data_IF_728008681356
#
_entry.id   IF_728008681356
#
_cell.length_a   1.000
_cell.length_b   1.000
_cell.length_c   1.000
_cell.angle_alpha   90.00
_cell.angle_beta   90.00
_cell.angle_gamma   90.00
#
_symmetry.space_group_name_H-M   'P 1'
#
loop_
_entity.id
_entity.type
_entity.pdbx_description
1 polymer ?
#
# COMPACT_ATOMS: atom_id res chain seq x y z
N UNK A 1 -18.83 -7.63 19.27
CA UNK A 1 -17.11 -7.06 19.09
C UNK A 1 -16.48 -6.87 17.84
N UNK A 2 -16.04 -5.55 18.18
CA UNK A 2 -14.95 -5.33 16.92
C UNK A 2 -13.97 -6.35 16.54
N UNK A 3 -13.49 -6.65 15.42
CA UNK A 3 -12.18 -6.89 15.26
C UNK A 3 -11.36 -6.01 15.16
N UNK A 4 -10.00 -6.29 15.68
CA UNK A 4 -8.75 -5.52 15.81
C UNK A 4 -8.76 -5.26 13.85
N UNK A 5 -8.39 -3.79 13.88
CA UNK A 5 -7.84 -3.80 12.37
C UNK A 5 -6.48 -4.12 11.99
N UNK A 6 -5.97 -3.38 10.78
CA UNK A 6 -4.53 -4.14 10.64
C UNK A 6 -3.44 -2.37 10.82
N UNK A 7 -2.74 -2.55 11.38
CA UNK A 7 -1.88 -1.59 11.90
C UNK A 7 -0.21 -1.96 12.04
N UNK A 8 0.35 -1.32 11.42
CA UNK A 8 1.84 -1.59 11.39
C UNK A 8 2.77 -0.39 11.79
N UNK A 9 3.50 -0.32 12.37
CA UNK A 9 4.62 0.87 12.41
C UNK A 9 6.36 0.04 11.89
N UNK A 10 6.55 1.20 11.32
CA UNK A 10 8.06 0.67 10.80
C UNK A 10 8.98 2.00 11.28
N UNK A 11 10.08 1.82 11.68
CA UNK A 11 10.85 2.93 11.60
C UNK A 11 12.03 2.66 10.46
N UNK A 12 12.20 3.71 9.46
CA UNK A 12 13.05 3.83 8.14
C UNK A 12 14.43 4.51 8.90
N UNK A 13 15.20 3.94 8.12
CA UNK A 13 16.44 4.89 8.52
C UNK A 13 17.30 5.63 7.39
N UNK A 14 16.09 6.85 7.32
CA UNK A 14 16.26 7.78 6.15
C UNK A 14 15.61 8.80 6.45
N UNK A 15 15.89 9.78 6.08
CA UNK A 15 14.98 11.21 6.70
C UNK A 15 14.28 11.19 5.99
N UNK A 16 12.58 12.08 6.86
CA UNK A 16 11.19 12.46 6.57
C UNK A 16 10.95 12.68 5.08
N UNK A 17 11.51 13.45 4.50
CA UNK A 17 11.25 13.93 2.61
C UNK A 17 11.79 12.83 2.13
N UNK A 18 12.66 12.36 2.43
CA UNK A 18 12.93 11.07 1.41
C UNK A 18 11.87 9.94 1.56
N UNK A 19 11.29 9.47 2.95
CA UNK A 19 10.61 8.48 3.13
C UNK A 19 9.21 9.16 2.40
N UNK A 20 9.05 10.31 2.90
CA UNK A 20 7.48 10.43 1.85
C UNK A 20 7.66 10.44 0.68
N UNK A 21 8.57 11.29 0.20
CA UNK A 21 8.75 11.12 -1.67
C UNK A 21 8.57 9.57 -2.06
N UNK A 22 9.39 8.33 -1.35
CA UNK A 22 8.80 7.17 -1.99
C UNK A 22 7.83 6.32 -1.53
N UNK A 23 7.10 7.30 -0.99
CA UNK A 23 5.74 6.91 -0.78
C UNK A 23 4.82 8.08 -1.71
N UNK A 24 5.26 8.94 -2.28
CA UNK A 24 4.45 9.97 -3.44
C UNK A 24 4.92 10.23 -5.38
N UNK A 25 6.16 9.55 -4.98
CA UNK A 25 6.66 9.30 -6.55
C UNK A 25 6.43 7.91 -6.92
N UNK A 26 5.58 8.32 -8.29
CA UNK A 26 5.18 7.14 -8.83
C UNK A 26 6.26 5.96 -8.87
N UNK A 27 7.13 6.53 -9.93
CA UNK A 27 8.89 6.59 -10.25
C UNK A 27 9.09 5.69 -8.84
N UNK A 28 9.38 5.96 -7.83
CA UNK A 28 9.71 5.67 -6.87
C UNK A 28 8.98 3.97 -5.72
N UNK A 29 7.56 4.53 -6.20
CA UNK A 29 6.47 3.60 -6.03
C UNK A 29 6.70 2.31 -6.64
N UNK A 30 6.90 2.31 -8.07
CA UNK A 30 7.43 1.16 -8.72
C UNK A 30 8.40 0.15 -8.59
N UNK A 31 9.21 0.61 -7.69
CA UNK A 31 10.55 -0.08 -6.64
C UNK A 31 10.19 -0.90 -5.82
N UNK A 32 9.05 -0.19 -5.24
CA UNK A 32 9.23 -0.92 -3.60
C UNK A 32 7.51 -1.44 -3.60
N UNK A 33 6.77 -1.09 -4.17
CA UNK A 33 5.11 -1.15 -3.55
C UNK A 33 4.50 -2.60 -4.43
N UNK A 34 5.45 -3.48 -3.95
CA UNK A 34 5.02 -5.13 -4.42
C UNK A 34 5.37 -5.94 -3.70
N UNK A 35 5.32 -7.03 -3.00
CA UNK A 35 6.07 -7.98 -2.08
C UNK A 35 7.20 -8.31 -3.34
N UNK A 36 8.26 -8.85 -2.50
CA UNK A 36 9.25 -9.42 -2.73
C UNK A 36 8.99 -10.41 -3.97
N UNK A 37 9.23 -11.04 -5.25
CA UNK A 37 9.26 -11.52 -6.16
C UNK A 37 8.25 -11.16 -7.06
N UNK A 38 7.46 -10.15 -6.71
CA UNK A 38 6.24 -9.61 -7.55
C UNK A 38 6.10 -8.17 -8.05
N UNK A 39 6.16 -7.64 -9.03
CA UNK A 39 5.94 -6.38 -9.86
C UNK A 39 4.52 -5.26 -9.48
N UNK A 40 4.86 -4.04 -9.59
CA UNK A 40 3.60 -3.18 -9.58
C UNK A 40 3.74 -2.78 -10.63
N UNK A 41 2.20 -2.76 -11.59
CA UNK A 41 2.57 -1.66 -12.86
C UNK A 41 1.09 -1.07 -12.67
N UNK A 42 1.66 0.27 -12.66
CA UNK A 42 0.29 1.72 -12.84
C UNK A 42 -0.14 2.02 -14.36
N UNK A 43 -1.48 1.33 -14.48
CA UNK A 43 -2.16 2.10 -15.74
C UNK A 43 -2.07 3.73 -15.61
N UNK A 44 -2.68 3.65 -14.05
CA UNK A 44 -2.48 5.33 -14.22
C UNK A 44 -2.49 5.98 -12.72
N UNK A 45 -1.97 6.96 -12.64
CA UNK A 45 -1.43 7.52 -11.09
C UNK A 45 -1.53 9.13 -11.14
N UNK A 46 -2.25 9.23 -10.59
CA UNK A 46 -2.02 10.63 -9.87
C UNK A 46 -2.14 10.82 -8.66
N UNK A 47 -0.65 10.93 -8.01
CA UNK A 47 -0.80 11.53 -6.56
C UNK A 47 -0.92 12.91 -6.33
N UNK A 48 -2.25 12.32 -6.17
CA UNK A 48 -2.75 14.15 -5.66
C UNK A 48 -4.19 14.41 -4.65
N UNK A 49 -4.13 15.36 -4.02
CA UNK A 49 -5.54 15.27 -3.64
C UNK A 49 -6.89 14.56 -4.32
N UNK A 50 -7.85 13.90 -4.11
CA UNK A 50 -8.88 13.56 -5.00
C UNK A 50 -8.28 13.09 -6.64
N UNK A 51 -6.68 12.90 -6.70
CA UNK A 51 -6.42 11.97 -7.75
C UNK A 51 -6.65 10.09 -7.66
N UNK A 52 -6.72 10.20 -8.84
CA UNK A 52 -7.41 8.48 -8.71
C UNK A 52 -5.83 7.43 -9.17
N UNK A 53 -5.96 6.32 -9.29
CA UNK A 53 -4.97 5.38 -9.39
C UNK A 53 -5.77 4.02 -10.16
N UNK A 54 -4.89 3.00 -10.94
CA UNK A 54 -5.24 1.99 -11.36
C UNK A 54 -4.19 1.21 -11.62
N UNK A 55 -3.59 0.21 -10.45
CA UNK A 55 -2.73 -0.33 -10.56
C UNK A 55 -2.87 -2.51 -10.80
N UNK A 56 -1.74 -2.61 -10.91
CA UNK A 56 -1.81 -3.90 -11.02
C UNK A 56 -0.20 -4.72 -10.03
N UNK A 57 -0.76 -5.71 -9.38
CA UNK A 57 0.50 -6.33 -8.90
C UNK A 57 0.44 -7.79 -9.02
N UNK A 58 1.67 -8.24 -10.32
CA UNK A 58 1.81 -9.05 -11.22
C UNK A 58 2.64 -10.35 -9.84
N UNK A 59 1.74 -10.98 -9.62
CA UNK A 59 2.52 -12.31 -9.03
C UNK A 59 2.83 -13.12 -9.67
N UNK A 60 3.89 -13.86 -9.86
CA UNK A 60 3.94 -15.04 -10.79
C UNK A 60 2.84 -16.32 -10.09
N UNK A 61 3.15 -16.44 -8.89
CA UNK A 61 2.59 -17.71 -8.46
C UNK A 61 0.90 -17.56 -8.00
N UNK A 62 0.36 -16.11 -7.94
CA UNK A 62 -0.82 -16.19 -8.30
C UNK A 62 -1.78 -15.69 -9.10
N UNK A 63 -1.49 -15.00 -9.80
CA UNK A 63 -1.60 -14.23 -10.86
C UNK A 63 -1.25 -12.94 -10.88
N UNK A 64 -2.15 -11.45 -11.57
CA UNK A 64 -2.70 -10.22 -11.86
C UNK A 64 -3.45 -10.30 -10.38
N UNK A 65 -3.44 -9.15 -10.03
CA UNK A 65 -4.26 -8.26 -8.57
C UNK A 65 -4.25 -7.07 -8.75
N UNK A 66 -5.99 -6.18 -9.35
CA UNK A 66 -6.02 -5.09 -10.13
C UNK A 66 -6.51 -4.40 -9.15
N UNK A 67 -6.24 -3.35 -9.00
CA UNK A 67 -6.59 -2.48 -7.43
C UNK A 67 -7.21 -0.92 -8.03
N UNK A 68 -8.15 -0.37 -8.08
CA UNK A 68 -7.97 1.03 -8.26
C UNK A 68 -8.18 1.84 -7.06
N UNK A 69 -8.24 3.42 -6.95
CA UNK A 69 -8.74 3.83 -5.67
C UNK A 69 -8.42 5.31 -5.99
N UNK A 70 -7.85 5.99 -5.11
CA UNK A 70 -8.12 7.49 -4.65
C UNK A 70 -7.64 7.82 -3.38
N UNK A 71 -7.06 9.31 -3.76
CA UNK A 71 -6.11 9.85 -2.27
C UNK A 71 -6.97 10.75 -2.24
N UNK A 72 -7.05 10.54 -0.81
CA UNK A 72 -8.34 11.24 0.03
C UNK A 72 -7.84 12.32 1.09
N UNK A 73 -6.46 12.19 1.40
CA UNK A 73 -5.74 13.03 2.02
C UNK A 73 -4.52 13.24 1.81
N UNK A 74 -3.85 14.30 1.50
CA UNK A 74 -1.48 13.93 1.20
C UNK A 74 -1.64 15.76 2.08
N UNK A 75 -1.40 15.38 3.08
CA UNK A 75 -0.49 16.12 4.16
C UNK A 75 1.06 16.39 3.75
N UNK A 76 1.96 17.41 3.38
CA UNK A 76 3.28 16.42 2.97
C UNK A 76 4.14 16.51 4.17
N UNK A 77 4.43 15.33 3.94
CA UNK A 77 5.47 14.89 5.05
C UNK A 77 4.79 14.51 6.76
N UNK A 78 3.60 14.41 5.91
CA UNK A 78 2.78 13.66 7.31
C UNK A 78 1.59 12.78 7.54
N UNK A 79 1.29 13.05 6.59
CA UNK A 79 -0.20 12.34 6.24
C UNK A 79 -0.36 11.65 4.91
N UNK A 80 -0.66 10.14 4.43
CA UNK A 80 -1.45 10.14 3.48
C UNK A 80 -2.22 8.82 3.53
N UNK A 81 -3.82 9.54 3.03
CA UNK A 81 -4.86 8.27 3.10
C UNK A 81 -5.41 8.02 1.69
N UNK A 82 -5.49 7.00 1.54
CA UNK A 82 -6.03 6.79 0.27
C UNK A 82 -6.92 5.54 0.15
N UNK A 83 -7.94 5.26 -0.95
CA UNK A 83 -8.95 4.33 -0.87
C UNK A 83 -8.99 3.47 -1.68
N UNK A 84 -9.00 2.30 -1.33
CA UNK A 84 -8.29 1.35 -2.49
C UNK A 84 -9.23 0.01 -3.02
N UNK A 85 -9.90 0.25 -3.76
CA UNK A 85 -11.00 -0.84 -4.32
C UNK A 85 -10.70 -2.12 -4.84
N UNK A 86 -11.45 -2.79 -4.85
CA UNK A 86 -10.91 -4.36 -6.21
C UNK A 86 -11.32 -3.93 -7.40
N UNK A 87 -10.91 -4.24 -8.73
CA UNK A 87 -11.10 -3.83 -9.55
C UNK A 87 -10.43 -4.98 -10.86
N UNK A 88 -10.64 -4.97 -12.09
CA UNK A 88 -10.32 -6.05 -12.60
C UNK A 88 -9.42 -4.91 -13.98
N UNK A 89 -9.10 -5.44 -14.85
CA UNK A 89 -7.67 -4.70 -15.76
C UNK A 89 -8.49 -3.73 -16.27
N UNK A 90 -10.18 -4.03 -16.56
CA UNK A 90 -10.88 -2.22 -17.32
C UNK A 90 -11.09 -1.31 -16.09
N UNK A 91 -10.61 -1.70 -14.57
CA UNK A 91 -11.19 -0.88 -14.04
C UNK A 91 -12.71 -0.66 -13.14
N UNK A 92 -13.15 -2.01 -13.73
CA UNK A 92 -14.77 -2.27 -12.83
C UNK A 92 -14.29 -2.79 -11.79
N UNK A 93 -15.25 -2.45 -10.75
CA UNK A 93 -15.55 -2.86 -9.46
C UNK A 93 -15.60 -4.93 -9.89
N UNK A 94 -14.98 -5.81 -8.84
CA UNK A 94 -15.09 -6.85 -8.69
C UNK A 94 -15.21 -7.31 -7.18
N UNK A 95 -15.85 -8.55 -6.93
CA UNK A 95 -15.72 -9.17 -5.72
C UNK A 95 -14.79 -10.06 -5.17
N UNK A 96 -14.89 -10.28 -3.70
CA UNK A 96 -13.55 -10.63 -3.57
C UNK A 96 -12.84 -11.95 -3.80
N UNK A 97 -14.16 -12.76 -4.29
CA UNK A 97 -13.70 -14.51 -5.12
C UNK A 97 -13.05 -13.74 -6.29
N UNK A 98 -14.18 -13.23 -6.87
CA UNK A 98 -13.49 -12.70 -8.48
C UNK A 98 -11.96 -12.32 -8.60
N UNK A 99 -11.89 -11.50 -7.69
CA UNK A 99 -9.91 -11.49 -7.20
C UNK A 99 -9.33 -11.79 -6.79
N UNK A 100 -9.66 -13.02 -6.43
CA UNK A 100 -9.17 -14.20 -5.93
C UNK A 100 -8.87 -14.16 -4.60
N UNK A 101 -8.90 -13.23 -4.13
CA UNK A 101 -9.10 -12.74 -2.26
C UNK A 101 -10.37 -14.21 -1.97
N UNK A 102 -10.23 -14.13 -0.59
CA UNK A 102 -11.50 -14.52 0.44
C UNK A 102 -12.42 -14.01 0.63
N UNK A 103 -13.46 -14.55 1.16
CA UNK A 103 -15.21 -14.15 1.22
C UNK A 103 -15.05 -13.02 2.52
N UNK A 104 -14.19 -13.23 3.16
CA UNK A 104 -14.13 -11.93 4.08
C UNK A 104 -13.44 -10.92 3.43
N UNK A 105 -12.72 -10.91 2.93
CA UNK A 105 -12.14 -9.65 2.50
C UNK A 105 -12.78 -8.65 2.09
N UNK A 106 -12.39 -7.50 2.84
CA UNK A 106 -13.15 -6.13 2.11
C UNK A 106 -13.00 -5.75 0.28
N UNK A 107 -14.53 -5.51 0.09
CA UNK A 107 -14.42 -5.01 -1.29
C UNK A 107 -13.91 -3.76 -1.39
N UNK A 108 -13.33 -2.49 0.01
CA UNK A 108 -12.99 -1.56 -0.65
C UNK A 108 -12.18 -1.09 1.26
N UNK A 109 -10.85 -0.76 1.08
CA UNK A 109 -10.19 -0.67 2.32
C UNK A 109 -9.53 0.57 2.36
N UNK A 110 -9.80 1.52 3.36
CA UNK A 110 -9.07 2.86 3.73
C UNK A 110 -7.40 2.58 3.94
N UNK A 111 -6.77 3.29 3.59
CA UNK A 111 -5.14 3.06 4.17
C UNK A 111 -4.66 4.60 4.45
N UNK A 112 -4.29 4.68 5.70
CA UNK A 112 -4.04 5.70 5.96
C UNK A 112 -2.55 5.36 6.46
N UNK A 113 -1.46 6.42 6.04
CA UNK A 113 -0.08 6.23 6.76
C UNK A 113 0.39 7.34 6.93
N UNK A 114 1.07 7.49 8.06
CA UNK A 114 1.64 8.50 8.94
C UNK A 114 2.92 8.69 8.85
N UNK A 115 3.20 9.74 9.02
CA UNK A 115 5.27 9.59 9.07
C UNK A 115 5.63 10.89 10.23
N UNK A 116 6.21 10.39 10.79
CA UNK A 116 7.15 11.18 11.80
C UNK A 116 8.56 10.86 11.80
N UNK A 117 9.41 12.24 11.76
CA UNK A 117 10.65 11.89 12.31
C UNK A 117 11.11 11.34 13.87
N UNK A 118 12.10 10.92 13.91
CA UNK A 118 12.62 10.86 15.16
C UNK A 118 14.12 10.45 14.58
N UNK A 119 14.46 11.58 15.44
CA UNK A 119 15.96 12.20 14.54
C UNK A 119 16.46 12.16 13.46
N UNK A 120 16.96 11.47 12.87
CA UNK A 120 17.30 11.32 11.75
C UNK A 120 16.82 10.32 10.38
N UNK A 121 15.78 9.61 11.38
CA UNK A 121 14.63 8.72 11.01
C UNK A 121 13.73 9.10 11.07
N UNK A 122 12.63 7.58 10.16
CA UNK A 122 11.44 8.40 10.10
C UNK A 122 10.38 7.06 10.46
N UNK A 123 9.63 7.28 11.18
CA UNK A 123 8.70 6.07 11.77
C UNK A 123 7.25 6.43 11.17
N UNK A 124 7.23 5.37 10.28
CA UNK A 124 6.28 4.88 9.47
C UNK A 124 4.97 4.46 9.87
N UNK A 125 3.96 4.92 10.34
CA UNK A 125 2.33 4.34 10.86
C UNK A 125 1.51 3.77 10.14
N UNK A 126 0.82 2.56 9.68
CA UNK A 126 0.36 2.62 8.15
C UNK A 126 -1.06 1.27 9.65
N UNK A 127 -2.37 2.12 8.43
CA UNK A 127 -4.02 1.47 9.55
C UNK A 127 -3.86 1.27 7.91
N UNK A 128 -4.95 0.24 8.07
CA UNK A 128 -5.91 -0.58 6.55
C UNK A 128 -7.09 -0.65 7.78
N UNK A 129 -8.30 -0.82 7.20
CA UNK A 129 -9.71 -0.62 7.93
C UNK A 129 -10.17 -2.19 6.84
N UNK A 130 -9.52 -3.38 7.41
CA UNK A 130 -9.52 -4.91 7.47
C UNK A 130 -8.71 -5.68 8.56
N UNK A 131 -9.62 -6.68 9.09
CA UNK A 131 -8.89 -7.44 10.26
C UNK A 131 -7.69 -7.78 10.71
N UNK A 132 -6.86 -7.58 11.10
CA UNK A 132 -5.54 -7.95 11.33
C UNK A 132 -5.47 -9.52 11.46
N UNK A 133 -6.93 -10.35 11.54
CA UNK A 133 -7.09 -12.05 11.64
C UNK A 133 -6.74 -11.90 10.23
N UNK A 134 -7.90 -11.38 9.29
CA UNK A 134 -7.84 -11.60 7.74
C UNK A 134 -6.95 -11.34 6.82
N UNK A 135 -5.62 -10.20 7.74
CA UNK A 135 -4.98 -10.28 6.98
C UNK A 135 -3.60 -10.78 6.99
N UNK A 136 -3.37 -11.22 8.25
CA UNK A 136 -2.58 -12.36 8.52
C UNK A 136 -3.37 -14.09 7.77
N UNK A 137 -4.31 -14.31 7.81
CA UNK A 137 -4.45 -15.29 7.11
C UNK A 137 -4.16 -15.43 5.31
N UNK A 138 -4.71 -14.28 4.70
CA UNK A 138 -4.49 -13.85 3.59
C UNK A 138 -3.09 -13.41 2.87
N UNK A 139 -2.30 -13.62 3.39
CA UNK A 139 -0.67 -12.86 3.61
C UNK A 139 -0.33 -11.84 3.33
N UNK A 140 -1.33 -10.54 3.33
CA UNK A 140 -1.52 -9.03 3.25
C UNK A 140 -0.34 -8.70 4.54
N UNK A 141 -0.71 -9.27 5.69
CA UNK A 141 0.22 -8.56 6.77
C UNK A 141 1.77 -9.02 6.53
N UNK A 142 2.16 -10.27 6.20
CA UNK A 142 3.42 -10.26 5.39
C UNK A 142 3.97 -9.99 5.09
N UNK A 143 2.62 -9.31 3.48
CA UNK A 143 3.28 -8.60 2.11
C UNK A 143 3.88 -7.53 2.43
N UNK A 144 3.07 -6.42 3.82
CA UNK A 144 3.59 -4.90 3.95
C UNK A 144 5.40 -5.35 4.90
N UNK A 145 5.20 -6.00 5.40
CA UNK A 145 6.45 -6.48 5.80
C UNK A 145 7.95 -6.34 4.93
N UNK A 146 7.33 -7.51 3.83
CA UNK A 146 8.14 -8.06 2.32
C UNK A 146 8.38 -6.45 1.83
N UNK A 147 7.34 -5.49 1.65
CA UNK A 147 7.08 -4.13 0.87
C UNK A 147 8.56 -3.21 1.47
N UNK A 148 8.73 -2.82 3.08
CA UNK A 148 8.77 -2.46 3.87
C UNK A 148 10.38 -2.52 4.15
N UNK A 149 10.92 -3.99 3.73
CA UNK A 149 12.25 -4.01 3.60
C UNK A 149 12.91 -4.01 2.44
N UNK A 150 11.81 -4.05 1.10
CA UNK A 150 11.77 -3.43 -0.73
C UNK A 150 12.29 -1.94 -0.18
N UNK A 151 11.21 -0.85 0.28
CA UNK A 151 11.59 0.19 0.81
C UNK A 151 12.49 0.57 1.11
N UNK A 152 13.21 0.17 2.61
CA UNK A 152 14.40 0.33 3.43
C UNK A 152 15.72 0.50 2.23
N UNK A 153 15.38 -1.03 1.41
CA UNK A 153 16.88 -0.88 0.51
C UNK A 153 17.04 -0.15 -0.87
N UNK A 154 15.26 0.50 -1.08
CA UNK A 154 15.73 1.40 -1.89
C UNK A 154 15.95 3.07 -1.02
N UNK A 155 15.80 2.99 0.14
CA UNK A 155 16.05 4.23 0.33
C UNK A 155 17.85 4.41 1.29
N UNK A 156 18.33 3.15 1.31
CA UNK A 156 19.60 2.96 1.24
C UNK A 156 20.80 3.30 0.27
N UNK A 157 20.12 3.44 -0.68
CA UNK A 157 21.12 3.57 -2.03
C UNK A 157 20.89 5.08 -2.84
N UNK A 158 19.48 5.99 -2.15
CA UNK A 158 19.31 7.13 -2.57
C UNK A 158 20.21 8.14 -1.81
#
# INVERSE_FOLDING_TARGET
MTSKELSISHLFDAPLELVFQAWTDPEHLKKWYAPQGCEIEFKSIDVSENGTFHSCVHDPVHGPCWIKGKYTEIKPNEKLVFLMVLSNEKGENVTADVAGKSQDWPQAIVTAVTFSPVGQQTKVQLHQTVAEAEAKKTGAYQSWFSMFDRLQDLLQVA
#
